data_IF_758691001803
#
_entry.id   IF_758691001803
#
_cell.length_a   1.000
_cell.length_b   1.000
_cell.length_c   1.000
_cell.angle_alpha   90.00
_cell.angle_beta   90.00
_cell.angle_gamma   90.00
#
_symmetry.space_group_name_H-M   'P 1'
#
loop_
_entity.id
_entity.type
_entity.pdbx_description
1 polymer ?
#
# COMPACT_ATOMS: atom_id res chain seq x y z
N UNK A 1 -1.54 18.36 2.35
CA UNK A 1 -0.98 17.76 3.43
C UNK A 1 0.35 17.52 3.09
N UNK A 2 0.87 16.80 4.17
CA UNK A 2 2.29 16.61 4.27
C UNK A 2 2.38 15.12 4.01
N UNK A 3 2.51 14.19 3.00
CA UNK A 3 2.65 12.97 3.09
C UNK A 3 3.88 11.77 2.85
N UNK A 4 3.93 11.02 4.03
CA UNK A 4 5.52 10.36 4.12
C UNK A 4 5.37 8.97 3.22
N UNK A 5 6.33 8.53 2.52
CA UNK A 5 5.41 7.29 2.11
C UNK A 5 6.85 6.14 2.22
N UNK A 6 6.93 4.93 3.06
CA UNK A 6 7.96 4.15 3.19
C UNK A 6 8.26 2.97 1.97
N UNK A 7 8.58 2.76 1.74
CA UNK A 7 9.08 1.75 0.70
C UNK A 7 8.81 2.57 -0.62
N UNK A 8 9.90 2.32 -1.71
CA UNK A 8 10.06 2.72 -3.00
C UNK A 8 9.69 1.58 -4.33
N UNK A 9 9.13 0.58 -3.70
CA UNK A 9 8.41 -0.61 -4.60
C UNK A 9 7.34 -0.15 -5.56
N UNK A 10 7.09 -1.08 -6.23
CA UNK A 10 5.67 -0.94 -6.62
C UNK A 10 4.70 -0.07 -6.37
N UNK A 11 3.96 -0.66 -4.81
CA UNK A 11 3.06 0.04 -4.13
C UNK A 11 3.29 1.09 -3.80
N UNK A 12 4.45 1.59 -3.04
CA UNK A 12 4.92 2.67 -2.52
C UNK A 12 5.21 3.72 -3.72
N UNK A 13 5.81 3.57 -4.33
CA UNK A 13 6.35 3.95 -5.62
C UNK A 13 4.70 5.19 -6.22
N UNK A 14 3.82 3.66 -6.82
CA UNK A 14 2.73 4.54 -7.57
C UNK A 14 1.97 4.87 -6.48
N UNK A 15 1.51 4.66 -5.17
CA UNK A 15 1.19 5.59 -4.30
C UNK A 15 1.16 7.22 -4.12
N UNK A 16 3.12 7.49 -4.38
CA UNK A 16 3.84 8.27 -4.02
C UNK A 16 3.29 9.37 -5.22
N UNK A 17 3.57 8.67 -6.59
CA UNK A 17 3.08 9.35 -8.02
C UNK A 17 1.74 9.90 -7.85
N UNK A 18 0.53 9.08 -7.19
CA UNK A 18 -0.63 9.31 -6.90
C UNK A 18 -1.11 10.55 -6.19
N UNK A 19 -0.54 10.41 -5.17
CA UNK A 19 -1.27 11.24 -4.12
C UNK A 19 0.21 12.94 -4.50
N UNK A 20 1.16 12.56 -5.22
CA UNK A 20 2.04 13.73 -5.45
C UNK A 20 1.46 14.76 -6.46
N UNK A 21 -0.04 14.38 -6.93
CA UNK A 21 -0.67 15.39 -7.92
C UNK A 21 -1.78 16.47 -7.19
N UNK A 22 -1.64 16.31 -5.45
CA UNK A 22 -2.51 16.67 -5.10
C UNK A 22 -1.78 17.21 -3.54
N UNK A 23 -0.67 16.56 -3.31
CA UNK A 23 0.17 16.73 -1.88
C UNK A 23 1.45 16.90 -1.70
N UNK A 24 1.62 17.32 -1.16
CA UNK A 24 3.23 17.21 -0.62
C UNK A 24 3.85 15.85 -0.76
N UNK A 25 4.79 14.94 -1.42
CA UNK A 25 4.92 13.67 -0.95
C UNK A 25 6.85 13.88 -0.76
N UNK A 26 6.62 12.77 0.21
CA UNK A 26 8.31 12.42 0.46
C UNK A 26 8.16 11.01 0.68
N UNK A 27 9.20 10.32 -0.11
CA UNK A 27 9.50 9.05 0.02
C UNK A 27 10.78 8.56 1.03
N UNK A 28 10.53 7.45 1.17
CA UNK A 28 12.03 6.82 2.29
C UNK A 28 11.69 5.56 1.88
N UNK A 29 13.15 5.55 1.73
CA UNK A 29 14.15 3.96 1.53
C UNK A 29 15.21 3.63 1.73
N UNK A 30 15.56 2.62 2.12
CA UNK A 30 16.91 2.14 2.50
C UNK A 30 17.92 2.27 1.53
N UNK A 31 17.42 2.04 0.16
CA UNK A 31 18.04 1.77 -1.14
C UNK A 31 18.74 3.08 -1.23
N UNK A 32 19.72 3.29 -1.12
CA UNK A 32 20.62 4.54 -1.57
C UNK A 32 20.25 4.81 -3.65
N UNK A 33 20.36 3.68 -4.04
CA UNK A 33 20.12 4.48 -5.57
C UNK A 33 19.05 4.30 -5.90
N UNK A 34 17.81 3.58 -5.04
CA UNK A 34 16.30 4.22 -5.51
C UNK A 34 16.13 5.63 -5.38
N UNK A 35 16.58 6.44 -3.70
CA UNK A 35 16.54 7.56 -3.41
C UNK A 35 16.89 8.04 -5.16
N UNK A 36 18.69 7.69 -4.97
CA UNK A 36 19.15 8.75 -6.41
C UNK A 36 18.35 8.80 -7.56
N UNK A 37 17.75 7.67 -7.87
CA UNK A 37 17.12 7.92 -8.97
C UNK A 37 15.99 8.60 -9.18
N UNK A 38 14.78 8.45 -7.83
CA UNK A 38 13.75 9.47 -7.92
C UNK A 38 14.03 10.78 -7.22
N UNK A 39 15.03 11.03 -7.03
CA UNK A 39 16.02 12.87 -6.98
C UNK A 39 16.33 12.77 -8.33
N UNK A 40 16.53 11.81 -9.26
CA UNK A 40 17.32 12.85 -10.63
C UNK A 40 15.75 12.56 -11.50
N UNK A 41 14.33 12.15 -11.12
CA UNK A 41 13.35 11.91 -11.77
C UNK A 41 13.52 10.96 -12.57
N UNK A 42 13.88 9.59 -11.95
CA UNK A 42 13.60 8.55 -13.22
C UNK A 42 13.13 7.08 -11.98
N UNK A 43 12.52 6.47 -12.54
CA UNK A 43 12.18 5.46 -11.73
C UNK A 43 13.23 4.37 -11.61
N UNK A 44 12.90 3.55 -10.41
CA UNK A 44 13.72 2.24 -9.90
C UNK A 44 12.92 1.24 -10.08
N UNK A 45 11.81 1.01 -10.20
CA UNK A 45 11.11 0.28 -11.00
C UNK A 45 10.53 0.07 -12.59
N UNK A 46 9.85 -1.14 -13.16
CA UNK A 46 8.97 -0.76 -14.25
C UNK A 46 8.11 -0.79 -14.26
N UNK A 47 7.40 0.37 -14.66
CA UNK A 47 6.08 0.95 -14.75
C UNK A 47 6.06 2.22 -15.77
N UNK A 48 5.64 1.55 -16.77
CA UNK A 48 5.63 2.51 -17.69
C UNK A 48 4.81 4.15 -17.61
N UNK A 49 3.64 4.38 -16.39
CA UNK A 49 2.78 5.27 -16.16
C UNK A 49 3.53 5.85 -15.21
N UNK A 50 4.52 5.44 -14.60
CA UNK A 50 5.53 6.03 -13.07
C UNK A 50 6.73 6.73 -13.75
N UNK A 51 7.25 6.20 -15.12
CA UNK A 51 8.17 6.39 -15.83
C UNK A 51 8.06 7.70 -16.52
N UNK A 52 6.78 7.56 -17.17
CA UNK A 52 6.19 8.40 -17.96
C UNK A 52 5.62 10.05 -17.12
N UNK A 53 5.04 9.47 -15.75
CA UNK A 53 4.94 10.78 -14.74
C UNK A 53 6.17 11.58 -14.12
N UNK A 54 7.10 10.75 -13.84
CA UNK A 54 8.48 11.13 -13.24
C UNK A 54 9.41 12.19 -14.52
N UNK A 55 9.02 11.95 -15.81
CA UNK A 55 9.97 12.80 -16.84
C UNK A 55 9.45 14.31 -17.10
N UNK A 56 7.64 13.58 -17.01
CA UNK A 56 6.86 14.76 -16.90
C UNK A 56 6.82 15.89 -16.10
N UNK A 57 7.54 15.86 -14.80
CA UNK A 57 8.45 16.43 -13.99
C UNK A 57 7.46 16.50 -12.57
N UNK A 58 6.88 15.30 -12.51
CA UNK A 58 6.16 15.13 -11.31
C UNK A 58 7.48 14.79 -9.75
N UNK A 59 7.29 15.43 -8.44
CA UNK A 59 8.55 15.59 -7.96
C UNK A 59 8.16 14.46 -6.59
N UNK A 60 8.96 14.15 -6.35
CA UNK A 60 9.20 13.47 -5.32
C UNK A 60 10.39 13.21 -4.42
N UNK A 61 10.43 14.12 -3.20
CA UNK A 61 11.77 13.94 -2.41
C UNK A 61 12.09 12.78 -2.03
N UNK A 62 13.01 12.23 -2.11
CA UNK A 62 13.05 10.92 -1.50
C UNK A 62 14.69 11.33 -0.77
N UNK A 63 14.66 10.49 0.30
CA UNK A 63 15.78 10.50 1.46
C UNK A 63 15.85 8.74 1.99
N UNK A 64 16.96 8.56 2.32
CA UNK A 64 17.67 7.59 3.11
C UNK A 64 17.51 7.72 5.02
N UNK A 65 17.06 8.63 5.36
CA UNK A 65 17.12 9.59 6.35
C UNK A 65 15.74 9.59 6.74
N UNK A 66 15.02 8.94 7.90
CA UNK A 66 13.94 8.93 8.49
C UNK A 66 13.31 10.51 8.88
N UNK A 67 14.72 11.24 9.66
CA UNK A 67 13.75 11.90 9.87
C UNK A 67 13.39 13.26 8.98
N UNK A 68 14.25 13.38 7.63
CA UNK A 68 14.09 14.07 6.46
C UNK A 68 12.50 13.70 6.01
N UNK A 69 12.32 12.47 5.96
CA UNK A 69 10.76 11.98 5.38
C UNK A 69 9.96 11.65 6.71
N UNK A 70 9.59 11.70 7.81
CA UNK A 70 8.60 11.74 8.77
C UNK A 70 8.52 12.86 9.37
N UNK A 71 9.54 13.84 9.46
CA UNK A 71 8.94 14.96 9.74
C UNK A 71 8.02 15.90 9.82
N UNK A 72 7.17 16.43 10.43
CA UNK A 72 5.86 16.87 10.23
C UNK A 72 5.11 16.50 8.94
N UNK A 73 4.74 15.10 8.66
CA UNK A 73 4.24 14.65 7.59
C UNK A 73 3.02 14.20 8.74
N UNK A 74 1.72 14.63 7.97
CA UNK A 74 -0.06 14.12 8.51
C UNK A 74 -0.07 13.03 8.14
N UNK A 75 0.52 12.05 7.56
CA UNK A 75 -0.03 10.79 7.02
C UNK A 75 1.44 10.00 6.40
N UNK A 76 1.23 8.86 7.43
CA UNK A 76 2.70 8.18 6.68
C UNK A 76 2.26 6.77 6.05
N UNK A 77 2.50 6.52 4.77
CA UNK A 77 1.95 5.32 4.22
C UNK A 77 3.10 4.49 4.49
N UNK A 78 3.06 2.93 4.68
CA UNK A 78 4.12 1.85 4.42
C UNK A 78 3.69 1.23 3.98
N UNK A 79 4.64 0.88 3.10
CA UNK A 79 4.71 -0.52 1.80
C UNK A 79 6.23 -0.38 1.00
N UNK A 80 6.97 -1.24 2.94
CA UNK A 80 7.53 -2.29 2.80
C UNK A 80 7.68 -3.26 2.31
N UNK A 81 8.67 -4.25 1.87
CA UNK A 81 8.13 -5.61 2.00
C UNK A 81 7.88 -5.91 2.75
N UNK A 82 6.90 -7.32 2.78
CA UNK A 82 6.94 -8.12 3.78
C UNK A 82 6.89 -9.68 2.55
N UNK A 83 7.39 -10.75 3.32
CA UNK A 83 8.01 -11.97 3.12
C UNK A 83 7.41 -12.84 3.52
N UNK A 84 6.52 -14.22 2.71
CA UNK A 84 6.25 -15.09 3.45
C UNK A 84 7.23 -16.05 3.38
N UNK A 85 7.60 -16.89 4.28
CA UNK A 85 8.59 -17.79 4.72
C UNK A 85 7.19 -19.03 4.48
N UNK A 86 7.36 -19.92 3.36
CA UNK A 86 6.24 -21.24 3.31
C UNK A 86 6.51 -22.16 4.54
N UNK A 87 8.12 -22.59 4.58
CA UNK A 87 8.73 -23.13 5.60
C UNK A 87 7.75 -23.34 6.92
N UNK A 88 7.91 -22.00 6.82
CA UNK A 88 8.10 -21.37 8.54
C UNK A 88 6.62 -21.34 8.81
N UNK A 89 5.86 -20.86 7.97
CA UNK A 89 4.21 -20.31 8.02
C UNK A 89 4.24 -18.79 8.18
N UNK A 90 4.99 -17.99 8.14
CA UNK A 90 5.47 -17.03 8.45
C UNK A 90 5.64 -15.52 8.00
N UNK A 91 5.05 -14.72 8.15
CA UNK A 91 5.13 -13.62 7.06
C UNK A 91 5.99 -12.32 8.01
N UNK A 92 7.26 -12.36 7.76
CA UNK A 92 8.00 -11.34 7.93
C UNK A 92 7.62 -9.75 7.87
N UNK A 93 7.33 -9.62 9.01
CA UNK A 93 6.54 -7.94 9.20
C UNK A 93 8.17 -7.07 9.61
N UNK A 94 9.10 -7.51 10.03
CA UNK A 94 9.76 -6.49 10.82
C UNK A 94 10.15 -5.17 9.99
N UNK A 95 9.83 -5.50 8.80
CA UNK A 95 10.07 -4.06 7.83
C UNK A 95 9.07 -2.93 8.25
N UNK A 96 7.72 -3.39 8.37
CA UNK A 96 6.86 -2.24 9.03
C UNK A 96 7.40 -2.06 10.44
N UNK A 97 7.64 -3.14 11.36
CA UNK A 97 7.80 -2.79 12.92
C UNK A 97 9.14 -1.49 12.98
N UNK A 98 9.55 -2.02 12.14
CA UNK A 98 11.03 -1.25 11.99
C UNK A 98 10.66 0.44 11.07
N UNK A 99 9.71 0.94 10.67
CA UNK A 99 9.39 2.16 10.31
C UNK A 99 8.28 2.35 11.47
N UNK A 100 7.76 1.86 12.22
CA UNK A 100 6.52 1.98 12.95
C UNK A 100 7.04 2.60 14.12
N UNK A 101 8.32 2.30 14.92
CA UNK A 101 9.72 2.63 15.95
C UNK A 101 9.80 3.90 15.27
N UNK A 102 10.36 4.21 13.99
CA UNK A 102 11.09 5.41 13.22
C UNK A 102 9.80 6.34 13.26
N UNK A 103 8.49 5.79 12.67
CA UNK A 103 7.32 7.58 13.33
C UNK A 103 7.27 7.39 14.77
N UNK A 104 7.25 6.47 15.51
CA UNK A 104 6.98 6.83 16.93
C UNK A 104 7.88 7.47 17.40
N UNK A 105 9.29 7.27 16.60
CA UNK A 105 10.10 8.29 18.09
C UNK A 105 10.52 10.03 17.10
N UNK A 106 10.28 10.02 15.76
CA UNK A 106 10.32 11.32 14.65
C UNK A 106 9.10 12.22 14.89
N UNK A 107 7.77 11.37 14.92
CA UNK A 107 6.53 11.91 14.47
C UNK A 107 5.15 11.37 14.97
N UNK A 108 5.16 11.28 16.33
CA UNK A 108 4.54 10.35 17.18
C UNK A 108 2.81 10.11 16.29
N UNK A 109 2.50 12.00 15.72
CA UNK A 109 1.03 12.62 15.77
C UNK A 109 0.25 12.16 13.81
N UNK A 110 1.50 11.71 13.48
CA UNK A 110 1.18 11.26 12.13
C UNK A 110 0.24 10.29 12.27
N UNK A 111 -0.65 9.93 11.13
CA UNK A 111 -1.74 8.79 10.91
C UNK A 111 -0.56 8.07 9.85
N UNK A 112 -0.99 6.78 10.51
CA UNK A 112 0.22 5.98 9.66
C UNK A 112 -1.35 4.77 9.08
N UNK A 113 -0.54 4.70 7.73
CA UNK A 113 -1.00 3.94 6.81
C UNK A 113 -0.58 1.83 6.62
N UNK A 114 -0.39 0.88 6.81
CA UNK A 114 0.16 -0.05 6.46
C UNK A 114 -0.59 -0.47 5.40
N UNK A 115 -0.06 -0.64 3.93
CA UNK A 115 0.03 -1.00 2.77
C UNK A 115 0.30 -2.58 2.27
N UNK A 116 1.70 -2.46 3.18
CA UNK A 116 2.23 -3.74 3.06
C UNK A 116 1.31 -4.71 3.44
N UNK A 117 1.49 -6.48 2.73
CA UNK A 117 0.46 -7.18 2.79
C UNK A 117 1.30 -8.12 4.32
N UNK A 118 0.06 -8.10 4.96
CA UNK A 118 0.69 -8.55 6.22
C UNK A 118 -0.72 -9.81 6.64
N UNK A 119 -0.69 -10.46 7.72
CA UNK A 119 -1.53 -11.41 8.08
C UNK A 119 -2.95 -10.81 8.80
N UNK A 120 -4.01 -11.60 8.46
CA UNK A 120 -4.75 -10.91 9.04
C UNK A 120 -5.16 -10.94 11.07
N UNK A 121 -5.23 -9.36 11.65
CA UNK A 121 -5.49 -9.96 12.67
C UNK A 121 -3.78 -8.55 13.56
N UNK A 122 -2.78 -8.26 12.18
CA UNK A 122 -1.61 -8.00 12.65
C UNK A 122 -1.91 -6.47 12.99
N UNK A 123 -3.04 -5.82 12.41
CA UNK A 123 -2.90 -4.33 12.78
C UNK A 123 -3.72 -4.23 14.32
N UNK A 124 -5.02 -4.89 14.74
CA UNK A 124 -5.11 -4.96 15.80
C UNK A 124 -4.12 -5.45 16.74
N UNK A 125 -3.32 -6.38 16.73
CA UNK A 125 -2.41 -6.86 17.23
C UNK A 125 -1.04 -5.44 17.58
N UNK A 126 -1.18 -4.39 16.60
CA UNK A 126 -0.06 -3.52 16.63
C UNK A 126 -0.21 -2.43 17.99
N UNK A 127 -1.96 -2.21 17.84
CA UNK A 127 -2.89 -1.29 18.96
C UNK A 127 -2.04 -1.42 20.16
N UNK A 128 -2.06 -2.78 20.80
CA UNK A 128 -0.96 -3.46 22.13
C UNK A 128 0.14 -2.96 21.68
N UNK A 129 1.19 -3.03 21.19
CA UNK A 129 2.41 -2.65 21.30
C UNK A 129 3.01 -1.21 20.83
N UNK A 130 1.81 -0.60 19.95
CA UNK A 130 2.33 0.65 19.75
C UNK A 130 0.90 1.54 20.19
N UNK A 131 0.23 2.03 21.21
CA UNK A 131 -0.76 2.27 21.88
C UNK A 131 -1.21 3.43 21.88
N UNK A 132 0.21 4.52 21.08
CA UNK A 132 0.51 5.80 20.91
C UNK A 132 0.04 6.44 19.42
N UNK A 133 0.14 5.39 18.97
CA UNK A 133 -0.08 5.59 17.29
C UNK A 133 -1.46 5.09 17.14
N UNK A 134 -1.68 6.18 15.69
CA UNK A 134 -3.32 6.06 14.97
C UNK A 134 -2.34 5.17 13.65
N UNK A 135 -3.03 4.01 13.48
CA UNK A 135 -2.28 2.99 12.66
C UNK A 135 -3.98 2.35 11.89
N UNK A 136 -3.75 2.29 10.29
CA UNK A 136 -4.94 2.28 10.01
C UNK A 136 -4.11 0.95 8.75
N UNK A 137 -5.01 0.39 8.10
CA UNK A 137 -4.87 -0.39 6.95
C UNK A 137 -5.13 -0.54 5.77
N UNK A 138 -4.65 -0.68 4.22
CA UNK A 138 -5.19 0.06 3.07
C UNK A 138 -4.92 -0.75 2.59
N UNK A 139 -5.13 -2.04 1.98
CA UNK A 139 -5.21 -3.10 1.25
C UNK A 139 -4.75 -2.43 -0.55
N UNK A 140 -3.94 -2.92 -1.18
CA UNK A 140 -3.46 -2.37 -2.46
C UNK A 140 -4.01 -3.53 -3.49
N UNK A 141 -4.37 -3.63 -4.75
CA UNK A 141 -4.86 -4.55 -5.34
C UNK A 141 -4.15 -4.31 -7.18
N UNK A 142 -3.08 -3.66 -6.83
CA UNK A 142 -2.53 -3.63 -8.62
C UNK A 142 -1.41 -4.94 -8.96
N UNK A 143 -1.49 -4.67 -10.06
CA UNK A 143 -0.58 -5.48 -10.76
C UNK A 143 0.77 -5.09 -11.02
N UNK A 144 2.15 -5.88 -10.78
CA UNK A 144 3.39 -5.14 -10.88
C UNK A 144 3.21 -4.60 -12.49
N UNK A 145 4.04 -3.71 -12.57
CA UNK A 145 4.09 -2.97 -13.96
C UNK A 145 3.03 -2.39 -14.66
N UNK A 146 2.31 -2.14 -13.75
CA UNK A 146 0.18 -1.57 -14.20
C UNK A 146 0.60 -0.69 -12.55
N UNK A 147 1.12 -0.56 -11.83
CA UNK A 147 0.98 0.18 -10.26
C UNK A 147 0.08 1.62 -10.53
N UNK A 148 0.81 1.82 -10.87
CA UNK A 148 0.23 3.56 -11.07
C UNK A 148 -1.46 3.74 -11.96
N UNK A 149 -0.93 2.63 -12.75
CA UNK A 149 -2.53 2.45 -13.65
C UNK A 149 -3.32 1.91 -12.77
N UNK A 150 -2.90 0.93 -12.57
CA UNK A 150 -4.18 0.52 -11.14
C UNK A 150 -4.47 1.61 -10.04
N UNK A 151 -4.08 2.00 -9.61
CA UNK A 151 -4.36 3.06 -8.38
C UNK A 151 -5.08 4.19 -9.12
N UNK A 152 -4.71 4.68 -10.49
CA UNK A 152 -5.61 5.86 -11.17
C UNK A 152 -6.73 5.08 -11.20
N UNK A 153 -7.23 3.74 -11.52
CA UNK A 153 -8.07 3.41 -12.20
C UNK A 153 -8.80 2.26 -10.76
N UNK A 154 -8.65 2.78 -9.64
CA UNK A 154 -8.95 1.55 -8.94
C UNK A 154 -10.64 1.08 -8.71
N UNK A 155 -10.34 -0.49 -8.99
CA UNK A 155 -12.03 -1.19 -8.71
C UNK A 155 -12.34 -0.66 -7.66
N UNK A 156 -11.99 -0.42 -5.86
CA UNK A 156 -12.37 -0.03 -4.83
C UNK A 156 -11.42 0.74 -4.02
N UNK A 157 -11.44 0.70 -3.13
CA UNK A 157 -10.79 1.93 -2.37
C UNK A 157 -11.50 1.16 -0.51
N UNK A 158 -10.07 0.35 -0.30
CA UNK A 158 -10.33 -0.19 1.15
C UNK A 158 -9.80 0.10 2.64
N UNK A 159 -10.18 1.04 3.01
CA UNK A 159 -9.52 1.20 4.76
C UNK A 159 -9.85 0.80 5.76
N UNK A 160 -9.47 0.39 6.46
CA UNK A 160 -9.42 -0.50 7.42
C UNK A 160 -8.79 -0.02 9.27
N UNK A 161 -9.83 0.21 10.06
CA UNK A 161 -9.29 0.80 11.31
C UNK A 161 -9.53 -0.36 12.78
N UNK A 162 -8.44 -0.47 13.30
CA UNK A 162 -8.84 -1.54 14.42
C UNK A 162 -9.88 -1.11 15.40
N UNK A 163 -10.28 -2.27 15.77
CA UNK A 163 -11.41 -2.31 16.98
C UNK A 163 -11.23 -1.93 17.59
N UNK A 164 -9.95 -1.60 17.98
CA UNK A 164 -9.95 -1.24 18.83
C UNK A 164 -9.99 0.44 19.65
N UNK A 165 -9.46 0.95 18.35
CA UNK A 165 -9.55 2.25 18.06
C UNK A 165 -10.93 2.84 17.36
N UNK A 166 -11.93 2.69 17.82
CA UNK A 166 -12.68 3.20 16.86
C UNK A 166 -12.63 4.50 16.30
N UNK A 167 -12.60 5.61 17.45
CA UNK A 167 -11.78 6.86 16.83
C UNK A 167 -11.06 7.52 15.75
N UNK A 168 -10.49 6.26 14.87
CA UNK A 168 -9.96 6.40 13.89
C UNK A 168 -11.02 6.32 12.82
N UNK A 169 -12.10 5.89 12.69
CA UNK A 169 -12.85 5.75 11.76
C UNK A 169 -12.96 6.86 10.75
N UNK A 170 -13.13 7.95 11.29
CA UNK A 170 -13.18 9.33 10.75
C UNK A 170 -11.58 9.84 9.41
N UNK A 171 -10.79 9.15 10.48
CA UNK A 171 -9.25 9.39 9.71
C UNK A 171 -9.55 7.97 8.51
N UNK A 172 -9.67 7.14 9.11
CA UNK A 172 -9.87 6.06 7.21
C UNK A 172 -10.73 6.51 6.54
N UNK A 173 -12.04 6.71 6.59
CA UNK A 173 -12.63 7.68 5.66
C UNK A 173 -11.78 8.68 5.10
N UNK A 174 -11.70 9.84 5.47
CA UNK A 174 -10.80 10.61 5.27
C UNK A 174 -9.48 10.01 4.46
N UNK A 175 -8.63 9.19 4.45
CA UNK A 175 -7.73 8.34 3.99
C UNK A 175 -8.34 8.04 2.69
N UNK A 176 -9.66 7.10 2.77
CA UNK A 176 -10.23 6.55 1.47
C UNK A 176 -10.37 7.49 0.49
N UNK A 177 -10.71 9.13 0.78
CA UNK A 177 -11.52 10.21 0.57
C UNK A 177 -10.09 10.79 -0.42
N UNK A 178 -8.79 10.48 -0.19
CA UNK A 178 -7.42 10.81 -0.27
C UNK A 178 -7.55 9.99 -1.57
N UNK A 179 -7.23 8.79 -1.21
CA UNK A 179 -7.22 7.89 -2.42
C UNK A 179 -8.19 8.26 -3.57
N UNK A 180 -9.55 8.40 -3.33
CA UNK A 180 -10.35 8.38 -4.07
C UNK A 180 -10.73 9.51 -4.71
N UNK A 181 -10.01 10.66 -3.98
CA UNK A 181 -9.75 11.92 -4.99
C UNK A 181 -8.78 11.82 -6.00
N UNK A 182 -7.32 11.07 -5.84
CA UNK A 182 -6.37 11.04 -6.53
C UNK A 182 -6.89 10.36 -7.96
N UNK A 183 -8.21 9.44 -7.64
CA UNK A 183 -8.36 8.22 -8.78
C UNK A 183 -9.24 9.04 -9.86
N UNK A 184 -8.65 8.62 -11.26
CA UNK A 184 -9.19 9.33 -12.42
C UNK A 184 -10.56 8.97 -12.97
N UNK A 185 -11.34 7.77 -12.10
CA UNK A 185 -12.12 7.44 -12.85
C UNK A 185 -13.24 8.23 -11.24
N UNK A 186 -14.64 8.28 -11.86
CA UNK A 186 -15.68 8.51 -11.14
C UNK A 186 -16.36 7.71 -10.80
N UNK A 187 -16.44 8.15 -8.97
CA UNK A 187 -17.42 7.46 -8.16
C UNK A 187 -17.18 5.99 -7.54
N UNK A 188 -15.46 5.85 -7.30
CA UNK A 188 -15.01 5.09 -6.47
C UNK A 188 -15.42 4.34 -5.79
N UNK A 189 -15.71 3.31 -5.62
CA UNK A 189 -16.35 2.58 -4.60
C UNK A 189 -15.47 2.47 -3.42
N UNK A 190 -15.62 3.16 -2.19
CA UNK A 190 -15.08 3.45 -1.08
C UNK A 190 -15.32 2.21 0.17
N UNK A 191 -14.67 1.44 0.79
CA UNK A 191 -15.41 0.49 1.89
C UNK A 191 -14.29 0.86 3.23
N UNK A 192 -15.00 1.35 4.11
CA UNK A 192 -14.22 1.75 5.22
C UNK A 192 -15.15 0.72 6.60
N UNK A 193 -13.52 -0.15 7.14
CA UNK A 193 -13.93 -0.92 7.87
C UNK A 193 -13.37 -1.52 8.57
N UNK A 194 -13.32 -2.47 9.59
CA UNK A 194 -12.25 -2.87 10.77
C UNK A 194 -11.12 -3.65 9.77
N UNK A 195 -9.75 -3.46 10.76
CA UNK A 195 -8.49 -3.60 9.86
C UNK A 195 -8.78 -5.32 9.94
N UNK A 196 -9.04 -5.82 10.43
CA UNK A 196 -9.20 -7.52 10.69
C UNK A 196 -9.86 -7.83 9.49
N UNK A 197 -10.98 -7.22 9.15
CA UNK A 197 -11.90 -7.46 7.75
C UNK A 197 -11.21 -6.92 6.68
N UNK A 198 -10.14 -6.23 6.41
CA UNK A 198 -9.42 -5.10 5.11
C UNK A 198 -8.67 -6.61 4.79
N UNK A 199 -7.85 -7.00 5.93
CA UNK A 199 -6.78 -7.87 5.90
C UNK A 199 -7.17 -9.05 5.23
N UNK A 200 -8.34 -9.50 5.63
CA UNK A 200 -9.25 -10.13 5.33
C UNK A 200 -9.42 -10.56 3.53
N UNK A 201 -9.95 -9.21 3.16
CA UNK A 201 -10.12 -9.05 1.72
C UNK A 201 -9.08 -8.98 1.07
N UNK A 202 -8.12 -8.34 1.71
CA UNK A 202 -6.64 -9.14 1.02
C UNK A 202 -6.52 -10.32 0.60
N UNK A 203 -6.32 -10.87 1.72
CA UNK A 203 -5.83 -12.34 1.64
C UNK A 203 -6.58 -13.48 0.77
N UNK A 204 -8.01 -12.80 0.69
CA UNK A 204 -9.25 -13.77 0.18
C UNK A 204 -8.89 -13.26 -1.32
N UNK A 205 -8.56 -12.16 -1.66
CA UNK A 205 -8.59 -11.77 -3.17
C UNK A 205 -7.03 -12.24 -3.57
N UNK A 206 -6.36 -12.25 -3.01
CA UNK A 206 -4.92 -13.16 -3.54
C UNK A 206 -5.05 -14.31 -3.32
N UNK A 207 -5.55 -14.78 -2.64
CA UNK A 207 -6.04 -16.28 -2.50
C UNK A 207 -6.38 -16.76 -4.10
N UNK A 208 -7.96 -16.29 -4.24
CA UNK A 208 -8.78 -16.56 -5.21
C UNK A 208 -8.28 -16.04 -6.52
N UNK A 209 -7.49 -15.06 -6.33
CA UNK A 209 -6.93 -14.82 -7.93
C UNK A 209 -5.21 -16.08 -8.19
N UNK A 210 -4.48 -16.71 -6.76
CA UNK A 210 -4.17 -17.84 -7.22
C UNK A 210 -4.98 -19.04 -7.11
N UNK A 211 -5.78 -19.43 -6.74
CA UNK A 211 -6.47 -20.65 -7.17
C UNK A 211 -6.99 -20.49 -8.83
N UNK A 212 -7.48 -19.80 -9.33
CA UNK A 212 -7.65 -19.16 -10.43
C UNK A 212 -6.79 -19.04 -11.87
N UNK A 213 -5.36 -19.10 -11.41
CA UNK A 213 -4.42 -18.99 -11.80
C UNK A 213 -4.64 -20.66 -12.11
N UNK A 214 -4.21 -20.99 -10.93
CA UNK A 214 -4.37 -22.76 -11.00
C UNK A 214 -5.02 -23.31 -11.80
N UNK A 215 -6.23 -22.67 -11.74
CA UNK A 215 -7.20 -23.30 -12.44
C UNK A 215 -6.70 -23.53 -13.70
N UNK A 216 -6.67 -22.74 -14.04
CA UNK A 216 -6.34 -21.99 -15.55
C UNK A 216 -5.15 -23.35 -16.48
N UNK A 217 -4.46 -22.97 -15.47
CA UNK A 217 -2.87 -23.65 -15.85
C UNK A 217 -3.57 -24.94 -15.91
N UNK A 218 -4.08 -26.05 -15.18
CA UNK A 218 -4.47 -27.31 -14.80
C UNK A 218 -5.55 -27.57 -16.04
N UNK A 219 -6.66 -27.09 -15.97
CA UNK A 219 -7.50 -27.03 -16.90
C UNK A 219 -7.29 -26.90 -18.60
N UNK A 220 -5.84 -25.90 -18.70
CA UNK A 220 -4.93 -26.14 -20.03
C UNK A 220 -4.25 -27.09 -20.32
N UNK A 221 -3.74 -27.88 -19.57
CA UNK A 221 -3.40 -29.11 -19.27
C UNK A 221 -4.21 -30.58 -19.62
N UNK A 222 -5.75 -30.29 -19.14
CA UNK A 222 -6.61 -31.31 -19.20
C UNK A 222 -7.71 -31.57 -20.47
N UNK A 223 -8.13 -30.07 -21.04
CA UNK A 223 -8.68 -29.65 -22.00
C UNK A 223 -10.09 -29.35 -21.36
N UNK A 224 -10.22 -29.23 -20.31
CA UNK A 224 -11.50 -28.68 -18.98
C UNK A 224 -11.95 -27.24 -19.38
N UNK A 225 -11.20 -26.24 -19.99
CA UNK A 225 -11.49 -25.34 -20.27
C UNK A 225 -13.24 -24.95 -21.15
N UNK A 226 -13.45 -25.79 -22.05
CA UNK A 226 -14.96 -25.78 -22.46
C UNK A 226 -15.85 -26.24 -21.29
N UNK A 227 -16.09 -26.72 -20.63
CA UNK A 227 -17.08 -26.69 -19.25
C UNK A 227 -16.96 -25.35 -18.28
N UNK A 228 -16.09 -25.00 -18.14
CA UNK A 228 -16.02 -23.96 -17.36
C UNK A 228 -16.56 -22.83 -17.76
N UNK A 229 -16.51 -22.39 -19.10
CA UNK A 229 -17.56 -21.44 -19.77
C UNK A 229 -18.97 -20.76 -19.70
N UNK A 230 -19.74 -22.02 -19.30
CA UNK A 230 -21.04 -21.96 -19.09
C UNK A 230 -21.46 -21.88 -17.29
N UNK A 231 -20.62 -21.65 -16.23
CA UNK A 231 -20.82 -21.78 -15.29
C UNK A 231 -20.33 -20.08 -14.52
N UNK A 232 -20.17 -19.46 -14.97
CA UNK A 232 -20.60 -17.69 -14.72
C UNK A 232 -21.34 -16.74 -15.07
#
# INVERSE_FOLDING_TARGET
MNIAVAGIGYVGLSCAVLLSTHHSVRSFDITQSRVDLINAGKSPIRDVEIEDALAAGTRINASTDPQEAFTGADWVVIATPTNYDPDKNYFDTSSVEQVLRQVQAINPDATIVVKSTVPVGYVEGLTSEFPKLSILFSPEFLREGNALRDNLHPSRVVVGFPSAKPELEEKAAQFAGILSGAALDPDVDCLVCGSTEAEAIKLFSNTYLALRXXXXESASSMNLIRTLRYVV
#
